data_IF_171000820382
#
_entry.id   IF_171000820382
#
_cell.length_a   1.000
_cell.length_b   1.000
_cell.length_c   1.000
_cell.angle_alpha   90.00
_cell.angle_beta   90.00
_cell.angle_gamma   90.00
#
_symmetry.space_group_name_H-M   'P 1'
#
loop_
_entity.id
_entity.type
_entity.pdbx_description
1 polymer ?
#
# COMPACT_ATOMS: atom_id res chain seq x y z
N UNK A 1 -23.15 49.91 20.17
CA UNK A 1 -22.14 48.75 19.87
C UNK A 1 -22.99 47.27 19.40
N UNK A 2 -24.55 47.00 20.23
CA UNK A 2 -25.24 45.93 19.81
C UNK A 2 -25.55 45.57 17.85
N UNK A 3 -25.85 47.10 17.75
CA UNK A 3 -26.02 46.99 15.84
C UNK A 3 -24.78 47.13 15.21
N UNK A 4 -23.94 47.39 15.00
CA UNK A 4 -22.64 46.85 14.60
C UNK A 4 -22.11 45.59 14.63
N UNK A 5 -22.83 44.64 15.54
CA UNK A 5 -22.31 43.29 15.91
C UNK A 5 -23.46 42.56 14.85
N UNK A 6 -24.56 42.70 15.05
CA UNK A 6 -25.59 42.44 13.77
C UNK A 6 -25.28 42.25 12.74
N UNK A 7 -24.88 43.77 12.09
CA UNK A 7 -24.44 44.17 10.74
C UNK A 7 -23.15 42.74 10.35
N UNK A 8 -22.36 42.97 10.74
CA UNK A 8 -21.19 41.66 11.08
C UNK A 8 -21.22 40.38 10.77
N UNK A 9 -22.36 39.57 11.12
CA UNK A 9 -22.52 38.60 11.41
C UNK A 9 -23.73 38.15 10.34
N UNK A 10 -24.22 39.10 9.73
CA UNK A 10 -25.33 38.95 8.69
C UNK A 10 -23.94 38.95 7.47
N UNK A 11 -22.84 39.79 7.48
CA UNK A 11 -22.36 39.67 6.33
C UNK A 11 -21.41 38.52 6.43
N UNK A 12 -21.01 38.04 7.04
CA UNK A 12 -20.21 36.89 7.40
C UNK A 12 -21.35 35.47 7.51
N UNK A 13 -22.60 35.53 7.37
CA UNK A 13 -23.47 34.39 7.13
C UNK A 13 -23.43 34.80 5.25
N UNK A 14 -23.60 35.71 4.68
CA UNK A 14 -23.95 36.23 3.14
C UNK A 14 -22.64 35.27 2.43
N UNK A 15 -21.23 35.90 3.21
CA UNK A 15 -20.00 35.20 2.70
C UNK A 15 -19.68 34.26 2.43
N UNK A 16 -20.19 33.21 3.56
CA UNK A 16 -20.41 31.99 4.29
C UNK A 16 -21.35 30.52 3.28
N UNK A 17 -22.45 31.81 2.60
CA UNK A 17 -23.60 30.76 1.92
C UNK A 17 -22.82 30.80 0.75
N UNK A 18 -22.31 32.21 0.20
CA UNK A 18 -21.99 32.01 -1.61
C UNK A 18 -20.67 31.22 -1.58
N UNK A 19 -19.70 31.19 -0.38
CA UNK A 19 -18.54 30.12 -0.13
C UNK A 19 -19.53 28.69 -1.01
N UNK A 20 -20.33 28.64 0.02
CA UNK A 20 -20.91 26.78 0.19
C UNK A 20 -21.18 26.57 -1.09
N UNK A 21 -22.03 27.47 -1.81
CA UNK A 21 -22.59 27.66 -2.90
C UNK A 21 -21.46 27.79 -4.38
N UNK A 22 -20.68 28.08 -4.32
CA UNK A 22 -19.36 28.11 -5.17
C UNK A 22 -18.54 26.92 -4.80
N UNK A 23 -18.65 26.30 -3.73
CA UNK A 23 -17.63 24.73 -3.34
C UNK A 23 -18.68 23.91 -4.05
N UNK A 24 -19.78 23.65 -3.77
CA UNK A 24 -20.86 22.88 -4.49
C UNK A 24 -20.96 22.59 -6.12
N UNK A 25 -20.72 23.70 -6.71
CA UNK A 25 -20.55 24.13 -8.09
C UNK A 25 -19.34 23.64 -8.66
N UNK A 26 -18.19 23.88 -7.84
CA UNK A 26 -16.41 23.53 -7.87
C UNK A 26 -16.57 22.01 -8.06
N UNK A 27 -17.37 21.51 -6.75
CA UNK A 27 -17.30 20.01 -6.81
C UNK A 27 -18.15 19.18 -8.05
N UNK A 28 -19.05 19.89 -8.29
CA UNK A 28 -19.92 19.24 -9.41
C UNK A 28 -19.54 19.34 -10.73
N UNK A 29 -18.86 20.35 -10.98
CA UNK A 29 -17.97 20.42 -12.26
C UNK A 29 -16.35 19.60 -12.11
N UNK A 30 -16.04 19.61 -11.29
CA UNK A 30 -14.59 18.21 -10.69
C UNK A 30 -15.08 16.92 -11.04
N UNK A 31 -16.80 16.71 -10.20
CA UNK A 31 -16.98 15.56 -10.60
C UNK A 31 -17.10 15.16 -11.90
N UNK A 32 -17.76 15.83 -12.69
CA UNK A 32 -18.27 16.04 -14.04
C UNK A 32 -16.53 15.33 -14.73
N UNK A 33 -16.10 16.27 -14.55
CA UNK A 33 -14.23 16.34 -14.92
C UNK A 33 -13.56 14.90 -14.74
N UNK A 34 -13.85 14.50 -13.58
CA UNK A 34 -13.30 13.45 -13.04
C UNK A 34 -13.99 12.21 -13.40
N UNK A 35 -15.43 12.40 -13.98
CA UNK A 35 -16.01 11.25 -14.64
C UNK A 35 -15.88 11.33 -16.00
N UNK A 36 -15.27 12.25 -16.82
CA UNK A 36 -14.95 12.27 -18.11
C UNK A 36 -13.58 12.18 -18.22
N UNK A 37 -13.06 12.02 -17.30
CA UNK A 37 -11.29 11.91 -17.27
C UNK A 37 -11.27 10.20 -16.78
N UNK A 38 -12.15 9.79 -16.22
CA UNK A 38 -12.17 8.62 -15.40
C UNK A 38 -13.00 7.17 -16.37
N UNK A 39 -13.49 7.74 -17.84
CA UNK A 39 -13.68 6.70 -19.24
C UNK A 39 -13.21 6.55 -20.13
N UNK A 40 -11.63 7.33 -20.26
CA UNK A 40 -10.85 7.17 -21.45
C UNK A 40 -9.23 6.83 -21.39
N UNK A 41 -9.14 6.08 -20.42
CA UNK A 41 -7.90 5.01 -20.88
C UNK A 41 -7.99 4.55 -22.23
N UNK A 42 -6.71 5.09 -22.85
CA UNK A 42 -6.44 4.44 -24.23
C UNK A 42 -6.69 3.31 -24.38
N UNK A 43 -6.81 2.71 -25.14
CA UNK A 43 -6.80 1.57 -25.71
C UNK A 43 -5.04 0.70 -25.63
N UNK A 44 -4.30 -0.12 -25.46
CA UNK A 44 -3.10 -0.69 -25.69
C UNK A 44 -2.38 -0.34 -24.30
N UNK A 45 -1.35 -0.20 -24.20
CA UNK A 45 -0.18 -0.05 -22.86
C UNK A 45 -0.10 0.72 -22.27
N UNK A 46 -0.30 1.79 -21.08
CA UNK A 46 -0.32 3.14 -20.24
C UNK A 46 0.33 2.35 -20.02
N UNK A 47 2.13 3.09 -19.17
CA UNK A 47 2.75 2.84 -18.36
C UNK A 47 3.24 4.00 -17.64
N UNK A 48 3.11 3.72 -16.23
CA UNK A 48 3.30 5.04 -15.33
C UNK A 48 4.98 4.92 -14.35
N UNK A 49 5.79 5.28 -14.14
CA UNK A 49 6.27 4.82 -12.74
C UNK A 49 6.28 6.43 -12.21
N UNK A 50 6.43 6.36 -10.58
CA UNK A 50 6.89 7.66 -9.66
C UNK A 50 8.24 6.84 -9.05
N UNK A 51 8.89 7.68 -8.64
CA UNK A 51 10.08 7.30 -7.68
C UNK A 51 9.63 8.87 -6.39
N UNK A 52 9.75 8.16 -4.84
CA UNK A 52 9.44 9.40 -3.86
C UNK A 52 10.77 8.84 -2.89
N UNK A 53 11.57 9.82 -3.08
CA UNK A 53 12.45 10.06 -1.88
C UNK A 53 12.05 10.84 -0.57
N UNK A 54 12.06 10.27 0.66
CA UNK A 54 11.58 11.24 1.85
C UNK A 54 12.55 10.94 2.80
N UNK A 55 12.74 12.55 3.35
CA UNK A 55 13.59 12.27 4.88
C UNK A 55 12.96 13.52 5.89
N UNK A 56 13.38 12.53 7.19
CA UNK A 56 13.49 13.07 8.60
C UNK A 56 14.62 13.28 8.87
N UNK A 57 15.01 14.42 9.58
CA UNK A 57 15.92 14.67 10.47
C UNK A 57 15.31 15.53 12.17
N UNK A 58 16.29 15.24 13.14
CA UNK A 58 16.33 16.02 14.13
C UNK A 58 18.07 16.14 14.42
N UNK A 59 17.94 17.41 14.61
CA UNK A 59 20.12 17.86 15.11
C UNK A 59 19.06 18.63 16.79
N UNK A 60 20.30 18.21 17.75
CA UNK A 60 20.63 18.62 18.99
C UNK A 60 21.74 19.15 19.17
N UNK A 61 21.99 20.55 19.62
CA UNK A 61 22.83 20.65 19.62
C UNK A 61 23.36 21.62 20.89
N UNK A 62 23.86 21.25 22.06
CA UNK A 62 24.06 22.00 23.91
C UNK A 62 22.51 22.19 23.99
N UNK A 63 21.43 21.25 23.54
CA UNK A 63 20.04 21.21 23.84
C UNK A 63 19.95 20.57 25.43
N UNK A 64 19.99 21.69 26.69
CA UNK A 64 19.76 21.41 28.17
C UNK A 64 18.73 20.20 28.73
N UNK A 65 17.11 20.49 27.65
CA UNK A 65 16.22 19.69 27.67
C UNK A 65 16.35 18.15 27.41
N UNK A 66 17.54 17.79 26.61
CA UNK A 66 17.89 16.20 26.36
C UNK A 66 17.67 16.17 24.67
N UNK A 67 17.34 15.41 24.45
CA UNK A 67 17.30 14.93 22.90
C UNK A 67 18.46 14.01 22.60
N UNK A 68 18.30 13.57 20.86
CA UNK A 68 19.36 12.80 20.46
C UNK A 68 19.03 12.98 18.72
N UNK A 69 20.35 13.26 18.14
CA UNK A 69 19.72 13.16 16.84
C UNK A 69 19.92 12.19 15.99
N UNK A 70 18.84 12.06 15.22
CA UNK A 70 18.45 11.14 14.56
C UNK A 70 18.12 11.73 13.07
N UNK A 71 18.31 10.97 11.73
CA UNK A 71 18.47 10.64 10.26
C UNK A 71 17.37 9.52 10.19
N UNK A 72 16.54 9.85 9.66
CA UNK A 72 15.08 8.89 8.86
C UNK A 72 15.08 9.00 7.27
N UNK A 73 15.46 7.79 6.67
CA UNK A 73 15.29 8.15 4.82
C UNK A 73 14.11 7.04 4.34
N UNK A 74 13.51 7.46 3.57
CA UNK A 74 13.27 6.34 2.71
C UNK A 74 12.76 6.43 1.38
N UNK A 75 13.04 5.27 0.36
CA UNK A 75 12.88 5.55 -1.01
C UNK A 75 11.91 4.79 -1.52
N UNK A 76 11.05 5.07 -2.74
CA UNK A 76 10.14 4.32 -3.00
C UNK A 76 9.97 4.69 -4.60
N UNK A 77 10.04 3.28 -5.16
CA UNK A 77 9.74 3.31 -6.85
C UNK A 77 8.34 2.64 -6.67
N UNK A 78 7.45 3.31 -7.35
CA UNK A 78 6.21 2.26 -7.67
C UNK A 78 6.14 2.72 -9.36
N UNK A 79 5.82 1.51 -10.38
CA UNK A 79 5.43 1.09 -11.64
C UNK A 79 4.56 0.67 -11.72
N UNK A 80 3.95 1.17 -12.74
CA UNK A 80 2.29 0.18 -13.18
C UNK A 80 2.30 0.48 -14.99
N UNK A 81 2.57 -0.77 -15.57
CA UNK A 81 2.72 -0.84 -16.59
C UNK A 81 1.70 -1.83 -16.69
N UNK A 82 0.02 -1.20 -17.58
CA UNK A 82 -1.55 -1.62 -17.51
C UNK A 82 -1.82 -1.80 -19.10
N UNK A 83 -2.66 -2.80 -19.78
CA UNK A 83 -2.82 -3.08 -20.65
C UNK A 83 -4.68 -2.78 -21.15
N UNK A 84 -5.69 -2.32 -21.59
CA UNK A 84 -6.70 -2.61 -21.87
C UNK A 84 -6.80 -2.46 -23.34
N UNK A 85 -7.89 -3.54 -24.01
CA UNK A 85 -8.68 -3.09 -25.13
C UNK A 85 -10.09 -3.39 -24.80
N UNK A 86 -11.15 -3.75 -25.59
CA UNK A 86 -12.31 -3.84 -25.98
C UNK A 86 -12.72 -5.52 -25.12
N UNK A 87 -11.52 -6.13 -24.89
CA UNK A 87 -12.17 -7.47 -24.63
C UNK A 87 -11.41 -7.69 -23.09
N UNK A 88 -9.84 -7.45 -23.34
CA UNK A 88 -8.52 -7.63 -22.10
C UNK A 88 -8.56 -6.22 -21.11
N UNK A 89 -8.09 -6.61 -19.98
CA UNK A 89 -7.88 -5.80 -18.85
C UNK A 89 -6.68 -6.53 -18.50
N UNK A 90 -5.44 -5.58 -18.36
CA UNK A 90 -4.25 -6.25 -17.49
C UNK A 90 -3.36 -5.01 -16.81
N UNK A 91 -3.38 -5.29 -15.18
CA UNK A 91 -3.05 -4.08 -14.45
C UNK A 91 -1.88 -4.84 -14.03
N UNK A 92 -0.76 -4.57 -14.21
CA UNK A 92 0.68 -4.51 -13.40
C UNK A 92 1.22 -3.26 -12.56
N UNK A 93 1.55 -4.02 -11.45
CA UNK A 93 2.22 -3.18 -10.38
C UNK A 93 3.51 -3.69 -9.87
N UNK A 94 4.81 -2.97 -9.94
CA UNK A 94 5.81 -3.26 -9.46
C UNK A 94 6.02 -1.77 -8.26
N UNK A 95 6.36 -2.46 -6.95
CA UNK A 95 6.92 -2.03 -5.92
C UNK A 95 7.98 -2.01 -5.23
N UNK A 96 8.93 -1.17 -4.75
CA UNK A 96 10.26 -1.54 -4.42
C UNK A 96 9.94 -0.03 -3.16
N UNK A 97 10.48 -0.23 -1.73
CA UNK A 97 10.61 0.57 -1.30
C UNK A 97 11.89 0.08 -0.02
N UNK A 98 12.12 1.25 0.33
CA UNK A 98 13.73 1.27 1.27
C UNK A 98 13.52 2.16 2.01
N UNK A 99 13.83 1.40 3.37
CA UNK A 99 13.93 2.47 4.01
C UNK A 99 15.10 2.30 5.34
N UNK A 100 16.02 3.83 5.98
CA UNK A 100 16.67 3.57 7.17
C UNK A 100 16.57 4.60 8.21
N UNK A 101 16.78 4.09 9.37
CA UNK A 101 16.90 4.96 10.70
C UNK A 101 18.23 5.18 10.82
N UNK A 102 18.88 6.08 11.50
CA UNK A 102 20.06 6.21 12.22
C UNK A 102 20.04 7.09 13.29
N UNK A 103 20.47 6.80 14.39
CA UNK A 103 20.30 7.54 15.70
C UNK A 103 21.88 7.58 15.79
N UNK A 104 22.36 9.36 16.30
CA UNK A 104 23.60 9.07 16.55
C UNK A 104 24.08 7.65 17.67
N UNK A 105 25.22 7.06 17.44
CA UNK A 105 25.54 6.31 18.74
C UNK A 105 24.72 5.01 18.82
N UNK A 106 23.76 4.80 17.76
CA UNK A 106 23.27 3.68 17.48
C UNK A 106 23.78 3.00 15.91
N UNK A 107 23.27 1.90 16.01
CA UNK A 107 23.42 1.08 14.77
C UNK A 107 22.54 1.77 13.75
N UNK A 108 22.44 1.38 12.53
CA UNK A 108 21.54 2.08 11.60
C UNK A 108 20.39 1.00 11.08
N UNK A 109 19.16 1.14 11.73
CA UNK A 109 17.85 0.24 11.65
C UNK A 109 17.17 0.32 9.79
N UNK A 110 16.81 -0.75 9.67
CA UNK A 110 16.10 -1.09 8.61
C UNK A 110 14.60 -1.12 8.99
N UNK A 111 13.89 0.35 8.47
CA UNK A 111 12.36 0.65 8.88
C UNK A 111 11.19 0.29 7.50
N UNK A 112 11.70 0.28 6.08
CA UNK A 112 11.00 -0.76 5.28
C UNK A 112 11.78 -0.94 4.65
N UNK A 113 11.33 -2.03 3.74
CA UNK A 113 12.05 -2.91 3.17
C UNK A 113 10.93 -4.30 2.05
N UNK A 114 10.86 -3.79 1.12
CA UNK A 114 9.46 -4.21 0.18
C UNK A 114 9.94 -4.15 -1.10
N UNK A 115 9.68 -5.36 -1.86
CA UNK A 115 9.85 -6.18 -3.40
C UNK A 115 8.22 -6.79 -3.57
N UNK A 116 7.62 -6.02 -4.38
CA UNK A 116 5.81 -6.41 -4.49
C UNK A 116 6.10 -6.50 -6.02
N UNK A 117 5.61 -7.35 -6.56
CA UNK A 117 4.85 -7.64 -8.10
C UNK A 117 3.16 -8.14 -7.53
N UNK A 118 2.66 -7.26 -8.16
CA UNK A 118 0.95 -7.41 -8.66
C UNK A 118 0.90 -7.14 -10.23
N UNK A 119 -0.05 -8.77 -10.65
CA UNK A 119 -0.47 -9.08 -11.64
C UNK A 119 -2.20 -9.28 -11.93
N UNK A 120 -2.56 -8.65 -12.75
CA UNK A 120 -4.12 -8.78 -12.78
C UNK A 120 -4.97 -8.94 -13.88
N UNK A 121 -4.44 -9.62 -14.47
CA UNK A 121 -5.21 -9.87 -15.90
C UNK A 121 -7.27 -10.37 -15.98
N UNK A 122 -8.19 -9.99 -16.92
CA UNK A 122 -9.31 -9.97 -17.14
C UNK A 122 -9.63 -9.95 -18.30
N UNK A 123 -10.23 -10.79 -18.43
CA UNK A 123 -11.49 -10.93 -19.74
C UNK A 123 -12.86 -10.72 -19.47
N UNK A 124 -13.46 -9.78 -20.56
CA UNK A 124 -14.64 -9.02 -20.09
C UNK A 124 -15.69 -10.39 -20.45
N UNK A 125 -16.41 -10.73 -19.17
CA UNK A 125 -17.07 -11.92 -18.85
C UNK A 125 -18.73 -11.30 -19.04
N UNK A 126 -19.68 -11.19 -18.23
CA UNK A 126 -20.94 -10.49 -18.69
C UNK A 126 -20.92 -9.05 -18.02
N UNK A 127 -22.13 -8.45 -18.38
CA UNK A 127 -22.36 -7.04 -18.04
C UNK A 127 -21.45 -6.23 -18.63
N UNK A 128 -21.45 -4.81 -17.84
CA UNK A 128 -20.24 -3.85 -18.14
C UNK A 128 -19.19 -3.70 -17.09
N UNK A 129 -19.12 -4.48 -15.89
CA UNK A 129 -17.85 -4.12 -15.28
C UNK A 129 -17.29 -5.32 -14.92
N UNK A 130 -17.89 -6.46 -15.40
CA UNK A 130 -17.34 -8.20 -14.75
C UNK A 130 -16.53 -8.35 -16.08
N UNK A 131 -15.42 -9.31 -15.40
CA UNK A 131 -14.13 -10.26 -15.53
C UNK A 131 -14.02 -11.13 -15.22
N UNK A 132 -13.60 -12.18 -16.65
CA UNK A 132 -13.41 -13.76 -15.75
C UNK A 132 -11.67 -13.06 -15.16
N UNK A 133 -11.07 -13.54 -14.53
CA UNK A 133 -9.90 -13.12 -13.96
C UNK A 133 -8.63 -14.03 -13.59
N UNK A 134 -7.27 -13.84 -13.68
CA UNK A 134 -6.41 -13.76 -13.28
C UNK A 134 -5.26 -13.38 -12.66
N UNK A 135 -5.05 -13.24 -10.94
CA UNK A 135 -4.10 -12.74 -10.68
C UNK A 135 -3.16 -13.26 -9.72
N UNK A 136 -1.66 -12.72 -10.02
CA UNK A 136 -0.37 -12.99 -9.18
C UNK A 136 0.03 -11.99 -8.50
N UNK A 137 -0.08 -12.11 -7.30
CA UNK A 137 0.63 -11.50 -6.32
C UNK A 137 2.69 -11.82 -5.57
N UNK A 138 3.17 -11.44 -5.43
CA UNK A 138 4.54 -11.73 -5.49
C UNK A 138 5.11 -10.76 -4.05
N UNK A 139 5.33 -11.14 -3.29
CA UNK A 139 5.99 -10.43 -2.19
C UNK A 139 7.47 -11.08 -1.46
N UNK A 140 8.17 -10.24 -1.22
CA UNK A 140 9.20 -10.50 -0.31
C UNK A 140 10.23 -9.12 0.29
N UNK A 141 11.04 -9.06 0.63
CA UNK A 141 12.39 -8.13 1.05
C UNK A 141 13.96 -8.51 0.11
N UNK A 142 14.39 -7.22 0.11
CA UNK A 142 15.54 -7.15 -0.50
C UNK A 142 16.98 -7.48 0.62
N UNK A 143 16.81 -7.11 1.94
CA UNK A 143 17.85 -7.10 2.82
C UNK A 143 17.74 -7.95 3.86
N UNK A 144 19.05 -7.98 4.54
CA UNK A 144 18.62 -8.72 5.46
C UNK A 144 17.65 -7.73 6.80
N UNK A 145 16.98 -8.53 7.31
CA UNK A 145 16.13 -8.00 8.54
C UNK A 145 17.31 -8.26 10.55
N UNK A 146 17.24 -8.13 10.77
CA UNK A 146 17.82 -8.41 12.41
C UNK A 146 17.04 -7.79 13.31
N UNK A 147 16.70 -8.15 14.59
CA UNK A 147 16.08 -8.55 15.04
C UNK A 147 15.94 -7.06 16.11
N UNK A 148 15.20 -6.34 16.42
CA UNK A 148 15.08 -4.78 16.77
C UNK A 148 15.73 -5.07 18.30
N UNK A 149 15.71 -5.87 19.36
CA UNK A 149 15.96 -5.84 20.01
C UNK A 149 17.44 -5.95 20.31
N UNK A 150 18.23 -6.90 20.50
CA UNK A 150 19.57 -7.54 20.07
C UNK A 150 20.29 -6.98 19.05
N UNK A 151 19.73 -6.69 17.71
CA UNK A 151 20.79 -6.43 16.85
C UNK A 151 21.83 -7.23 16.19
N UNK A 152 21.72 -8.32 16.94
CA UNK A 152 22.57 -9.57 16.14
C UNK A 152 21.64 -10.44 15.16
N UNK A 153 20.68 -10.92 15.94
CA UNK A 153 20.10 -12.54 15.29
C UNK A 153 19.19 -11.61 13.90
N UNK A 154 19.61 -12.44 12.66
CA UNK A 154 18.81 -12.56 11.81
C UNK A 154 17.48 -12.96 11.72
N UNK A 155 16.40 -12.21 11.38
CA UNK A 155 15.37 -12.81 11.37
C UNK A 155 14.30 -12.45 9.93
N UNK A 156 15.37 -11.92 9.05
CA UNK A 156 14.81 -11.91 7.64
C UNK A 156 15.83 -12.00 6.90
N UNK A 157 16.05 -12.49 5.18
CA UNK A 157 17.00 -11.62 4.66
C UNK A 157 15.97 -11.81 3.24
N UNK A 158 16.98 -11.41 1.98
CA UNK A 158 16.33 -11.44 0.53
C UNK A 158 15.77 -12.94 0.35
N UNK A 159 14.27 -12.69 -0.39
CA UNK A 159 13.86 -14.68 -0.46
C UNK A 159 13.10 -15.32 1.30
N UNK A 160 13.73 -14.55 2.24
CA UNK A 160 13.22 -15.45 3.30
C UNK A 160 12.49 -14.14 4.42
N UNK A 161 11.08 -14.00 4.11
CA UNK A 161 9.96 -14.31 3.51
C UNK A 161 9.95 -14.48 2.57
N UNK A 162 9.66 -14.85 1.43
CA UNK A 162 8.82 -14.71 0.21
C UNK A 162 7.41 -15.49 -0.30
N UNK A 163 6.56 -14.56 -0.56
CA UNK A 163 5.19 -15.15 -0.68
C UNK A 163 4.78 -14.79 -2.33
N UNK A 164 4.40 -15.96 -2.67
CA UNK A 164 3.75 -15.98 -4.19
C UNK A 164 1.83 -16.41 -3.82
N UNK A 165 1.22 -15.62 -4.39
CA UNK A 165 -0.34 -15.86 -4.41
C UNK A 165 -1.02 -15.99 -6.06
N UNK A 166 -1.80 -16.83 -6.32
CA UNK A 166 -2.30 -16.40 -7.72
C UNK A 166 -3.55 -17.69 -7.87
N UNK A 167 -4.09 -17.23 -8.09
CA UNK A 167 -5.39 -17.91 -8.46
C UNK A 167 -6.29 -17.02 -9.90
N UNK A 168 -7.24 -17.98 -10.61
CA UNK A 168 -8.73 -17.65 -11.26
C UNK A 168 -9.72 -17.10 -10.37
N UNK A 169 -10.14 -16.03 -10.97
CA UNK A 169 -11.20 -14.99 -9.99
C UNK A 169 -12.23 -14.69 -11.11
N UNK A 170 -12.78 -13.75 -10.43
CA UNK A 170 -14.00 -12.96 -10.93
C UNK A 170 -13.45 -11.47 -10.46
N UNK A 171 -13.36 -10.26 -11.39
CA UNK A 171 -13.09 -8.80 -11.16
C UNK A 171 -14.07 -8.11 -11.54
N UNK A 172 -14.80 -7.11 -10.98
CA UNK A 172 -15.59 -5.95 -11.01
C UNK A 172 -14.49 -4.89 -10.92
N UNK A 173 -15.05 -4.19 -12.51
CA UNK A 173 -13.61 -3.04 -12.04
C UNK A 173 -14.43 -2.15 -12.70
N UNK A 174 -14.93 -1.23 -11.66
CA UNK A 174 -15.68 -0.02 -12.81
C UNK A 174 -14.81 1.52 -13.42
N UNK A 175 -13.73 1.51 -12.68
CA UNK A 175 -12.53 2.32 -13.00
C UNK A 175 -11.35 1.72 -12.82
N UNK A 176 -10.15 2.00 -13.53
CA UNK A 176 -9.19 2.18 -12.86
C UNK A 176 -8.53 2.44 -11.21
N UNK A 177 -9.76 2.97 -10.70
CA UNK A 177 -9.22 3.62 -9.31
C UNK A 177 -10.42 2.71 -8.30
N UNK A 178 -11.33 2.08 -8.80
CA UNK A 178 -12.25 0.83 -8.40
C UNK A 178 -12.41 -0.58 -8.52
N UNK A 179 -11.52 -1.15 -8.19
CA UNK A 179 -11.85 -2.68 -8.70
C UNK A 179 -12.00 -3.65 -7.00
N UNK A 180 -12.75 -4.51 -7.35
CA UNK A 180 -12.52 -5.76 -6.30
C UNK A 180 -12.46 -7.10 -7.50
N UNK A 181 -11.55 -8.03 -6.51
CA UNK A 181 -11.21 -9.34 -7.60
C UNK A 181 -11.30 -9.97 -6.40
N UNK A 182 -12.56 -11.17 -6.64
CA UNK A 182 -12.81 -12.28 -5.82
C UNK A 182 -11.74 -13.86 -6.10
N UNK A 183 -11.10 -14.26 -6.06
CA UNK A 183 -10.68 -15.62 -6.30
C UNK A 183 -10.67 -16.78 -5.00
N UNK A 184 -11.85 -17.49 -5.56
CA UNK A 184 -12.30 -18.54 -5.06
C UNK A 184 -11.07 -19.84 -4.89
N UNK A 185 -10.23 -19.81 -5.64
CA UNK A 185 -9.42 -21.36 -5.55
C UNK A 185 -7.77 -20.45 -6.11
N UNK A 186 -7.04 -19.48 -4.97
CA UNK A 186 -6.09 -19.35 -4.90
C UNK A 186 -4.80 -19.95 -3.99
N UNK A 187 -3.83 -20.38 -5.03
CA UNK A 187 -2.44 -21.02 -4.31
C UNK A 187 -1.82 -19.69 -3.48
N UNK A 188 -1.32 -20.15 -2.85
CA UNK A 188 -0.38 -19.30 -1.75
C UNK A 188 0.80 -19.89 -1.48
N UNK A 189 2.01 -19.76 -2.24
CA UNK A 189 3.24 -20.24 -1.57
C UNK A 189 4.08 -19.38 -0.74
N UNK A 190 4.67 -19.82 0.44
CA UNK A 190 5.68 -19.37 1.16
C UNK A 190 6.94 -20.20 1.23
N UNK A 191 7.88 -19.00 1.07
CA UNK A 191 9.09 -19.92 0.96
C UNK A 191 10.44 -19.08 2.00
N UNK A 192 10.93 -20.05 2.57
CA UNK A 192 11.80 -19.37 4.31
C UNK A 192 13.29 -20.56 3.66
N UNK A 193 14.12 -19.67 3.75
CA UNK A 193 15.28 -20.38 3.67
C UNK A 193 16.19 -21.05 5.07
N UNK A 194 16.41 -22.57 4.23
CA UNK A 194 16.64 -23.77 6.06
C UNK A 194 17.44 -23.22 6.86
N UNK A 195 17.80 -21.99 7.03
CA UNK A 195 18.90 -21.08 8.45
C UNK A 195 18.16 -20.69 8.92
N UNK A 196 15.84 -20.76 8.42
CA UNK A 196 15.39 -20.02 10.02
C UNK A 196 14.38 -21.52 10.39
N UNK A 197 14.36 -22.08 9.39
CA UNK A 197 13.87 -23.55 9.72
C UNK A 197 14.44 -24.73 10.02
N UNK A 198 16.22 -25.08 10.07
CA UNK A 198 16.69 -25.85 10.48
C UNK A 198 16.81 -25.80 12.37
N UNK A 199 16.67 -26.78 12.62
CA UNK A 199 16.57 -26.97 14.19
C UNK A 199 15.58 -26.24 14.78
N UNK A 200 14.36 -25.91 14.23
CA UNK A 200 13.17 -25.71 15.44
C UNK A 200 12.74 -27.07 15.61
N UNK A 201 11.94 -26.76 16.71
CA UNK A 201 11.31 -27.47 17.64
C UNK A 201 10.16 -28.34 16.94
N UNK A 202 9.87 -29.47 17.04
CA UNK A 202 8.55 -30.23 16.72
C UNK A 202 7.31 -29.00 16.90
N UNK A 203 6.67 -28.53 16.18
CA UNK A 203 5.18 -28.02 15.84
C UNK A 203 5.97 -26.66 16.10
N UNK A 204 6.99 -25.82 16.30
CA UNK A 204 7.10 -24.30 16.19
C UNK A 204 7.59 -24.31 14.21
N UNK A 205 6.75 -23.06 13.88
CA UNK A 205 7.08 -22.91 13.03
C UNK A 205 7.65 -21.16 12.41
N UNK A 206 8.08 -20.72 11.40
CA UNK A 206 8.75 -19.49 11.30
C UNK A 206 7.83 -19.28 9.57
N UNK A 207 7.22 -17.65 9.78
CA UNK A 207 6.41 -17.72 8.73
C UNK A 207 5.53 -18.78 7.97
N UNK A 208 4.84 -19.13 9.03
CA UNK A 208 4.10 -20.86 9.09
C UNK A 208 5.09 -22.00 8.14
N UNK A 209 6.25 -21.85 7.98
CA UNK A 209 7.12 -23.10 7.58
C UNK A 209 7.37 -24.08 8.33
N UNK A 210 7.08 -25.39 8.48
CA UNK A 210 7.78 -26.34 9.66
C UNK A 210 8.97 -26.14 9.70
N UNK A 211 9.76 -26.78 10.58
CA UNK A 211 11.34 -27.12 11.06
C UNK A 211 11.44 -27.90 9.67
N UNK A 212 12.76 -27.26 9.31
CA UNK A 212 13.55 -28.52 8.03
C UNK A 212 12.59 -28.51 6.87
N UNK A 213 11.68 -27.27 6.80
CA UNK A 213 11.38 -27.37 5.84
C UNK A 213 11.40 -26.02 4.87
N UNK A 214 11.64 -26.01 3.67
CA UNK A 214 11.86 -24.64 3.34
C UNK A 214 10.46 -23.61 2.45
N UNK A 215 9.61 -24.71 2.29
CA UNK A 215 8.18 -23.96 1.95
C UNK A 215 7.04 -24.61 2.29
N UNK A 216 5.86 -24.12 1.94
CA UNK A 216 4.18 -24.11 2.96
C UNK A 216 3.62 -23.87 1.47
N UNK A 217 3.29 -24.62 1.21
CA UNK A 217 1.63 -24.23 0.37
C UNK A 217 0.57 -24.52 0.99
N UNK A 218 -0.59 -23.67 0.64
CA UNK A 218 -1.50 -23.17 0.81
C UNK A 218 -2.93 -23.02 -0.31
N UNK A 219 -4.15 -23.59 -0.02
CA UNK A 219 -5.41 -23.68 -1.40
C UNK A 219 -6.32 -22.34 -0.10
N UNK A 220 -6.66 -21.59 -0.69
CA UNK A 220 -7.96 -20.52 0.15
C UNK A 220 -8.22 -19.57 -1.43
N UNK A 221 -9.27 -18.88 -0.80
CA UNK A 221 -9.80 -17.81 -1.36
C UNK A 221 -9.44 -16.52 -0.84
N UNK A 222 -9.54 -15.43 -1.91
CA UNK A 222 -8.94 -14.21 -1.80
C UNK A 222 -9.91 -13.12 -2.39
N UNK A 223 -9.72 -11.92 -1.65
CA UNK A 223 -10.44 -11.23 -2.25
C UNK A 223 -9.33 -9.42 -1.88
N UNK A 224 -9.26 -9.46 -3.21
CA UNK A 224 -8.31 -7.87 -3.37
C UNK A 224 -9.17 -6.84 -3.94
N UNK A 225 -9.39 -5.57 -3.02
CA UNK A 225 -10.03 -4.49 -3.72
C UNK A 225 -9.12 -3.44 -3.44
N UNK A 226 -9.19 -2.35 -4.58
CA UNK A 226 -8.35 -0.97 -4.55
C UNK A 226 -9.92 -0.01 -4.80
N UNK A 227 -9.51 0.73 -4.11
CA UNK A 227 -9.94 2.37 -4.35
C UNK A 227 -8.80 3.53 -4.31
N UNK A 228 -8.76 4.27 -4.99
CA UNK A 228 -8.27 5.59 -5.33
C UNK A 228 -9.28 6.79 -5.41
N UNK A 229 -9.06 8.11 -4.86
CA UNK A 229 -9.90 8.80 -5.00
C UNK A 229 -9.02 10.42 -4.42
N UNK A 230 -9.65 11.36 -5.03
CA UNK A 230 -8.62 12.49 -4.30
C UNK A 230 -9.98 13.21 -3.43
N UNK A 231 -9.49 13.47 -2.32
CA UNK A 231 -9.90 13.84 -0.85
C UNK A 231 -10.20 15.23 -1.38
N UNK A 232 -9.37 15.97 -1.65
CA UNK A 232 -9.46 17.66 -2.20
C UNK A 232 -8.54 18.04 -3.10
N UNK A 233 -8.58 18.91 -3.58
CA UNK A 233 -6.95 19.59 -4.55
C UNK A 233 -5.73 19.06 -3.79
N UNK A 234 -5.00 18.16 -4.88
CA UNK A 234 -3.48 17.80 -4.35
C UNK A 234 -3.33 17.01 -3.36
N UNK A 235 -4.67 16.50 -2.75
CA UNK A 235 -4.68 15.08 -1.80
C UNK A 235 -5.16 13.97 -2.33
N UNK A 236 -4.61 12.89 -2.50
CA UNK A 236 -5.32 11.99 -2.78
C UNK A 236 -4.94 11.03 -1.84
N UNK A 237 -5.79 9.36 -1.90
CA UNK A 237 -6.22 8.83 -0.99
C UNK A 237 -6.22 7.03 -1.83
N UNK A 238 -5.40 6.51 -1.44
CA UNK A 238 -5.10 5.01 -2.14
C UNK A 238 -5.48 3.67 -0.97
N UNK A 239 -6.36 3.12 -1.32
CA UNK A 239 -6.73 2.01 -0.49
C UNK A 239 -6.31 0.91 -1.18
N UNK A 240 -5.69 -0.48 -0.47
CA UNK A 240 -5.43 -1.60 -0.56
C UNK A 240 -5.95 -2.36 0.18
N UNK A 241 -7.23 -3.70 0.10
CA UNK A 241 -7.17 -4.44 1.19
C UNK A 241 -7.02 -5.70 0.49
N UNK A 242 -6.58 -7.00 1.02
CA UNK A 242 -6.15 -7.96 0.76
C UNK A 242 -6.49 -8.82 1.72
N UNK A 243 -7.28 -9.99 1.24
CA UNK A 243 -7.84 -10.70 2.43
C UNK A 243 -7.70 -12.22 1.82
N UNK A 244 -7.55 -13.50 2.72
CA UNK A 244 -6.95 -14.48 2.58
C UNK A 244 -7.66 -15.45 3.51
N UNK A 245 -8.17 -16.69 2.99
CA UNK A 245 -8.75 -17.64 3.60
C UNK A 245 -8.19 -18.92 3.36
N UNK A 246 -7.35 -19.79 3.92
CA UNK A 246 -6.65 -20.85 3.85
C UNK A 246 -7.61 -22.00 4.32
N UNK A 247 -8.49 -23.33 2.97
CA UNK A 247 -9.20 -24.14 3.05
C UNK A 247 -8.48 -25.63 3.65
N UNK A 248 -7.04 -25.47 3.88
CA UNK A 248 -6.49 -26.41 4.37
C UNK A 248 -6.27 -26.32 6.08
N UNK A 249 -6.07 -25.31 6.42
CA UNK A 249 -5.76 -24.80 7.73
C UNK A 249 -6.43 -24.06 8.31
N UNK A 250 -7.73 -24.01 9.18
CA UNK A 250 -8.47 -23.18 10.05
C UNK A 250 -9.00 -22.10 9.15
N UNK A 251 -10.11 -22.30 7.78
CA UNK A 251 -10.59 -21.69 7.11
C UNK A 251 -11.25 -20.79 7.86
N UNK A 252 -11.72 -20.25 8.79
CA UNK A 252 -12.33 -19.35 10.07
C UNK A 252 -11.27 -18.34 10.48
N UNK A 253 -10.19 -18.25 10.11
CA UNK A 253 -8.71 -17.43 10.48
C UNK A 253 -8.97 -16.80 8.78
N UNK A 254 -9.23 -15.48 9.06
CA UNK A 254 -8.85 -14.97 7.67
C UNK A 254 -7.26 -13.94 7.74
N UNK A 255 -6.32 -14.27 7.15
CA UNK A 255 -5.46 -13.07 6.65
C UNK A 255 -5.82 -11.54 6.43
N UNK A 256 -5.34 -10.22 6.91
CA UNK A 256 -5.88 -9.27 6.47
C UNK A 256 -4.26 -8.60 6.19
N UNK A 257 -4.10 -7.68 5.02
CA UNK A 257 -3.33 -6.98 4.60
C UNK A 257 -4.26 -5.86 4.49
N UNK A 258 -4.32 -4.61 5.12
CA UNK A 258 -4.63 -3.29 4.54
C UNK A 258 -3.84 -2.38 4.07
N UNK A 259 -3.82 -1.41 3.27
CA UNK A 259 -2.65 -0.37 3.02
C UNK A 259 -3.85 0.62 3.24
N UNK A 260 -3.16 1.98 3.11
CA UNK A 260 -3.70 3.40 3.08
C UNK A 260 -2.52 4.02 2.82
N UNK A 261 -2.48 4.81 1.82
CA UNK A 261 -1.73 5.73 1.29
C UNK A 261 -2.03 7.20 0.86
N UNK A 262 -1.59 8.01 1.68
CA UNK A 262 -2.25 9.18 1.53
C UNK A 262 -1.02 10.16 0.72
N UNK A 263 -1.29 10.84 -0.02
CA UNK A 263 -0.37 11.56 -1.10
C UNK A 263 -0.69 13.20 -1.24
N UNK A 264 -0.15 13.90 -0.08
CA UNK A 264 -0.09 15.82 -0.84
C UNK A 264 0.82 16.01 -1.17
N UNK A 265 0.54 16.62 -2.47
CA UNK A 265 1.32 17.65 -2.94
C UNK A 265 1.25 18.84 -2.83
N UNK A 266 2.37 19.53 -2.26
CA UNK A 266 3.01 20.77 -2.34
C UNK A 266 3.35 21.52 -3.62
N UNK A 267 3.95 20.91 -4.39
CA UNK A 267 3.94 21.59 -5.57
C UNK A 267 4.83 20.45 -6.75
N UNK A 268 4.67 20.97 -7.43
CA UNK A 268 5.42 19.29 -8.73
C UNK A 268 6.27 18.64 -8.29
N UNK A 269 6.88 18.82 -7.16
CA UNK A 269 8.68 18.16 -7.09
C UNK A 269 8.02 17.69 -5.33
N UNK A 270 7.40 17.97 -4.53
CA UNK A 270 7.54 18.49 -3.40
C UNK A 270 6.35 17.90 -2.50
N UNK A 271 6.38 16.86 -2.18
CA UNK A 271 5.15 15.94 -1.33
C UNK A 271 4.99 15.31 -0.14
N UNK A 272 4.26 15.32 0.37
CA UNK A 272 4.01 14.84 2.23
C UNK A 272 3.45 13.26 1.90
N UNK A 273 3.80 12.35 2.20
CA UNK A 273 3.26 10.92 2.33
C UNK A 273 2.75 10.55 3.23
N UNK A 274 1.83 9.94 3.87
CA UNK A 274 1.28 9.46 4.66
C UNK A 274 1.06 8.12 3.85
N UNK A 275 2.20 6.31 5.03
CA UNK A 275 1.19 5.72 4.47
C UNK A 275 1.14 4.66 5.74
N UNK A 276 -0.16 3.77 5.92
CA UNK A 276 -0.51 3.27 7.02
C UNK A 276 -0.41 1.24 6.39
N UNK A 277 -0.26 0.85 7.11
CA UNK A 277 -0.16 -0.69 6.90
C UNK A 277 -0.73 -1.80 7.76
N UNK A 278 -1.77 -2.33 8.16
CA UNK A 278 -2.12 -3.17 9.12
C UNK A 278 -1.96 -4.46 8.36
N UNK A 279 -1.75 -5.61 9.10
CA UNK A 279 -1.48 -6.71 8.48
C UNK A 279 -1.98 -8.16 9.65
N UNK A 280 -2.81 -8.73 9.63
CA UNK A 280 -3.38 -10.17 10.36
C UNK A 280 -2.57 -11.23 9.34
N UNK A 281 -1.79 -12.08 9.99
CA UNK A 281 -1.91 -13.46 9.66
C UNK A 281 -1.41 -14.45 10.80
N UNK A 282 -1.76 -14.93 11.26
CA UNK A 282 -1.64 -15.64 13.30
C UNK A 282 -0.44 -16.79 12.53
N UNK A 283 -0.16 -17.01 11.36
CA UNK A 283 0.94 -18.24 11.27
C UNK A 283 2.24 -17.80 11.42
N UNK A 284 1.61 -16.17 10.94
CA UNK A 284 3.56 -15.15 11.33
C UNK A 284 3.51 -14.71 12.27
N UNK A 285 2.41 -14.27 12.80
CA UNK A 285 2.13 -13.16 14.04
C UNK A 285 1.32 -12.92 15.01
N UNK A 286 0.86 -14.37 16.25
CA UNK A 286 -0.31 -13.65 17.02
C UNK A 286 -1.00 -12.12 16.96
N UNK A 287 -1.72 -11.68 16.43
CA UNK A 287 -2.32 -10.16 16.42
C UNK A 287 -1.45 -9.39 15.25
N UNK A 288 -1.93 -7.90 14.94
CA UNK A 288 -2.05 -7.20 14.08
C UNK A 288 -1.18 -6.31 14.35
N UNK A 289 -0.18 -6.34 13.03
CA UNK A 289 1.46 -6.14 13.26
C UNK A 289 0.54 -4.64 12.33
N UNK A 290 1.36 -3.51 12.68
CA UNK A 290 0.81 -2.05 12.27
C UNK A 290 2.45 -1.45 12.07
N UNK A 291 2.36 -0.49 10.51
CA UNK A 291 3.17 1.06 10.24
C UNK A 291 2.78 1.49 9.92
N UNK A 292 3.37 2.57 10.39
CA UNK A 292 3.26 3.99 9.58
C UNK A 292 4.29 4.90 9.26
N UNK A 293 4.37 5.34 8.28
CA UNK A 293 5.39 6.42 7.85
C UNK A 293 4.84 7.74 7.12
N UNK A 294 5.44 8.55 7.87
CA UNK A 294 5.04 10.14 7.73
C UNK A 294 6.24 10.59 6.72
N UNK A 295 6.48 11.14 5.92
CA UNK A 295 7.58 11.85 5.95
C UNK A 295 7.51 13.08 4.77
N UNK A 296 8.38 14.05 4.44
CA UNK A 296 8.13 15.44 3.30
C UNK A 296 9.14 14.82 2.00
N UNK A 297 9.39 15.06 1.00
CA UNK A 297 10.27 14.59 0.26
C UNK A 297 10.03 14.84 -1.18
N UNK A 298 10.89 14.32 -2.19
CA UNK A 298 10.87 14.54 -3.62
C UNK A 298 10.16 13.77 -4.18
N UNK A 299 9.35 14.19 -5.25
CA UNK A 299 8.48 12.50 -6.05
C UNK A 299 8.90 13.59 -7.32
N UNK A 300 9.02 12.08 -8.16
CA UNK A 300 9.35 12.40 -9.52
C UNK A 300 8.49 11.21 -10.20
N UNK A 301 7.56 11.99 -11.18
CA UNK A 301 6.95 10.59 -12.25
C UNK A 301 7.62 11.03 -13.56
N UNK A 302 7.50 9.43 -14.24
CA UNK A 302 8.06 9.09 -15.61
C UNK A 302 7.04 8.37 -16.61
N UNK A 303 7.17 8.49 -17.75
CA UNK A 303 6.13 7.69 -18.79
C UNK A 303 7.04 6.98 -19.29
#
# INVERSE_FOLDING_TARGET
>A
MRKIALLALCVFGMISVKAQNSEKENLKQNEELLKKLHDVRPEGWVKKGVITALASQSSFNNWLAGGQNNFSGNANLNYDFNYKDSLWTWDNKFLLAYGINKIKGAETQKTDDRVEFNSLAGRKAFGEHWYYSMFFNFKTQMDTGLDPETHTMRISHFFSPAYFQFGPGLLWKKSDNLKVNIAPATSKIIVVHSHFTDGLPDGITYFGVEGGKTMRYELGAALNAYYKYEIMANVSAENILNLYSNYLEDPQNVDLDYQLNIVMKINKYLTTNFSFQAVYDDNAFEGFQTRQILGVGATYGFQ
#
